data_IF_551744218212
#
_entry.id   IF_551744218212
#
_cell.length_a   1.000
_cell.length_b   1.000
_cell.length_c   1.000
_cell.angle_alpha   90.00
_cell.angle_beta   90.00
_cell.angle_gamma   90.00
#
_symmetry.space_group_name_H-M   'P 1'
#
loop_
_entity.id
_entity.type
_entity.pdbx_description
1 polymer ?
#
# COMPACT_ATOMS: atom_id res chain seq x y z
N UNK A 1 9.21 -59.80 -13.25
CA UNK A 1 8.43 -58.87 -11.93
C UNK A 1 8.12 -59.47 -11.03
N UNK A 2 8.83 -58.71 -10.20
CA UNK A 2 8.75 -58.57 -8.57
C UNK A 2 8.05 -60.03 -7.94
N UNK A 3 9.08 -60.60 -7.44
CA UNK A 3 9.80 -60.28 -5.36
C UNK A 3 8.04 -60.04 -5.10
N UNK A 4 7.79 -61.09 -3.68
CA UNK A 4 8.93 -61.55 -2.27
C UNK A 4 7.87 -61.01 -1.49
N UNK A 5 7.66 -61.97 -0.42
CA UNK A 5 7.19 -62.14 0.75
C UNK A 5 6.11 -61.65 1.42
N UNK A 6 5.56 -62.35 2.38
CA UNK A 6 6.21 -62.67 3.44
C UNK A 6 5.15 -61.89 4.80
N UNK A 7 4.08 -62.20 5.39
CA UNK A 7 3.81 -61.55 6.81
C UNK A 7 2.34 -62.32 7.66
N UNK A 8 2.74 -63.20 8.17
CA UNK A 8 2.33 -63.43 9.10
C UNK A 8 2.62 -64.14 10.45
N UNK A 9 2.53 -62.99 11.30
CA UNK A 9 2.79 -63.13 12.84
C UNK A 9 2.28 -62.30 13.45
N UNK A 10 1.12 -61.87 13.72
CA UNK A 10 0.58 -60.88 14.95
C UNK A 10 0.80 -61.45 16.73
N UNK A 11 1.27 -61.04 17.25
CA UNK A 11 1.14 -61.64 18.66
C UNK A 11 1.90 -60.44 19.42
N UNK A 12 1.23 -60.31 20.63
CA UNK A 12 1.54 -59.18 21.93
C UNK A 12 1.16 -57.67 22.49
N UNK A 13 0.24 -57.68 22.91
CA UNK A 13 -0.09 -57.21 24.43
C UNK A 13 -0.15 -55.41 24.54
N UNK A 14 -0.96 -54.93 24.88
CA UNK A 14 -1.38 -53.95 26.20
C UNK A 14 -1.10 -52.43 25.68
N UNK A 15 -1.81 -51.30 26.56
CA UNK A 15 -2.85 -50.79 26.85
C UNK A 15 -3.46 -49.49 26.70
N UNK A 16 -4.30 -49.28 26.35
CA UNK A 16 -5.01 -48.30 25.89
C UNK A 16 -5.57 -46.83 27.06
N UNK A 17 -4.23 -46.83 27.40
CA UNK A 17 -4.02 -45.34 28.50
C UNK A 17 -4.35 -44.56 27.39
N UNK A 18 -5.26 -43.53 27.04
CA UNK A 18 -5.24 -42.31 26.11
C UNK A 18 -5.10 -41.32 26.83
N UNK A 19 -4.21 -41.03 27.24
CA UNK A 19 -3.73 -39.49 28.24
C UNK A 19 -4.20 -38.57 26.80
N UNK A 20 -5.58 -38.37 26.44
CA UNK A 20 -5.77 -37.26 25.26
C UNK A 20 -5.54 -35.48 26.73
N UNK A 21 -4.54 -34.75 26.18
CA UNK A 21 -5.23 -33.28 26.83
C UNK A 21 -6.65 -33.08 26.70
N UNK A 22 -6.82 -32.42 27.37
CA UNK A 22 -8.67 -31.73 27.34
C UNK A 22 -8.32 -31.11 26.16
N UNK A 23 -9.54 -31.02 25.31
CA UNK A 23 -9.79 -29.82 23.97
C UNK A 23 -9.51 -28.86 24.38
N UNK A 24 -8.78 -28.04 23.98
CA UNK A 24 -8.43 -26.60 24.87
C UNK A 24 -9.96 -25.64 24.92
N UNK A 25 -9.64 -25.91 25.98
CA UNK A 25 -11.20 -24.73 26.71
C UNK A 25 -11.18 -23.84 25.56
N UNK A 26 -12.40 -23.84 25.01
CA UNK A 26 -12.91 -22.58 24.23
C UNK A 26 -11.92 -21.06 25.19
N UNK A 27 -11.44 -20.68 25.03
CA UNK A 27 -11.55 -19.19 25.92
C UNK A 27 -12.13 -18.67 25.68
N UNK A 28 -13.05 -18.32 26.61
CA UNK A 28 -14.72 -17.06 26.90
C UNK A 28 -13.42 -16.00 26.86
N UNK A 29 -13.22 -15.46 25.71
CA UNK A 29 -12.33 -14.19 25.54
C UNK A 29 -13.66 -13.23 26.42
N UNK A 30 -13.21 -12.44 26.86
CA UNK A 30 -13.83 -11.32 27.75
C UNK A 30 -15.10 -10.33 26.73
N UNK A 31 -15.75 -9.91 26.99
CA UNK A 31 -16.61 -8.54 25.47
C UNK A 31 -15.58 -7.48 25.52
N UNK A 32 -14.62 -7.38 26.81
CA UNK A 32 -13.16 -6.46 26.50
C UNK A 32 -11.86 -6.77 25.60
N UNK A 33 -11.75 -8.28 25.60
CA UNK A 33 -11.01 -8.93 24.67
C UNK A 33 -11.38 -9.04 23.03
N UNK A 34 -12.54 -9.31 23.31
CA UNK A 34 -13.16 -9.12 21.48
C UNK A 34 -13.23 -7.83 21.36
N UNK A 35 -13.68 -6.78 22.01
CA UNK A 35 -13.46 -5.30 21.55
C UNK A 35 -12.27 -4.52 20.35
N UNK A 36 -11.41 -5.35 21.85
CA UNK A 36 -10.12 -4.56 21.81
C UNK A 36 -9.45 -5.49 20.41
N UNK A 37 -9.64 -6.74 20.40
CA UNK A 37 -9.30 -7.59 18.85
C UNK A 37 -9.61 -7.31 18.16
N UNK A 38 -11.19 -6.59 18.14
CA UNK A 38 -11.98 -6.42 16.69
C UNK A 38 -11.47 -4.70 16.22
N UNK A 39 -10.81 -4.15 17.41
CA UNK A 39 -10.59 -2.49 17.10
C UNK A 39 -8.82 -2.60 16.99
N UNK A 40 -8.14 -3.32 17.08
CA UNK A 40 -6.60 -3.99 17.11
C UNK A 40 -6.75 -4.36 15.57
N UNK A 41 -7.67 -4.84 14.79
CA UNK A 41 -7.55 -5.15 13.56
C UNK A 41 -7.72 -4.43 12.96
N UNK A 42 -9.03 -3.63 13.11
CA UNK A 42 -9.51 -2.44 12.02
C UNK A 42 -8.25 -1.46 11.99
N UNK A 43 -7.52 -0.65 13.14
CA UNK A 43 -6.39 -0.20 13.03
C UNK A 43 -5.07 -0.56 12.39
N UNK A 44 -4.92 -2.24 12.56
CA UNK A 44 -3.94 -2.19 11.71
C UNK A 44 -4.16 -2.10 10.31
N UNK A 45 -5.68 -2.59 9.59
CA UNK A 45 -6.28 -2.67 8.34
C UNK A 45 -5.72 -1.04 7.32
N UNK A 46 -6.51 -0.50 8.52
CA UNK A 46 -6.14 1.23 8.36
C UNK A 46 -4.90 1.32 8.37
N UNK A 47 -3.75 1.06 8.86
CA UNK A 47 -2.50 1.70 8.72
C UNK A 47 -1.89 1.04 7.94
N UNK A 48 -2.16 -0.19 7.27
CA UNK A 48 -1.78 -1.21 5.93
C UNK A 48 -1.61 -0.24 4.91
N UNK A 49 -3.48 0.00 4.87
CA UNK A 49 -3.72 1.09 3.12
C UNK A 49 -2.95 2.31 3.51
N UNK A 50 -3.25 3.06 4.37
CA UNK A 50 -2.27 4.19 4.45
C UNK A 50 -1.06 4.22 4.31
N UNK A 51 -0.42 3.43 4.73
CA UNK A 51 1.15 2.57 3.98
C UNK A 51 1.42 2.43 2.72
N UNK A 52 -0.10 2.16 2.23
CA UNK A 52 0.09 1.75 0.56
C UNK A 52 -0.22 2.92 -0.32
N UNK A 53 -1.39 3.74 0.47
CA UNK A 53 -1.32 5.06 -0.36
C UNK A 53 -0.55 6.36 -0.41
N UNK A 54 0.63 5.99 0.97
CA UNK A 54 1.27 7.08 0.91
C UNK A 54 2.50 6.68 0.16
N UNK A 55 2.32 5.10 -0.48
CA UNK A 55 3.71 4.78 -0.91
C UNK A 55 3.46 5.19 -2.55
N UNK A 56 2.09 4.70 -2.79
CA UNK A 56 1.57 4.68 -4.07
C UNK A 56 1.98 6.57 -4.78
N UNK A 57 1.77 7.57 -3.39
CA UNK A 57 1.83 9.14 -3.74
C UNK A 57 3.13 9.94 -3.96
N UNK A 58 4.04 8.93 -2.80
CA UNK A 58 5.73 9.09 -3.44
C UNK A 58 6.30 8.56 -4.47
N UNK A 59 5.80 7.16 -5.26
CA UNK A 59 5.96 7.10 -6.06
C UNK A 59 5.49 8.06 -6.90
N UNK A 60 4.34 8.12 -7.63
CA UNK A 60 3.83 9.34 -8.00
C UNK A 60 4.75 10.70 -8.39
N UNK A 61 5.41 11.47 -6.97
CA UNK A 61 5.35 12.32 -6.71
C UNK A 61 6.93 12.62 -7.19
N UNK A 62 7.99 11.08 -7.23
CA UNK A 62 8.78 10.94 -7.80
C UNK A 62 8.45 10.89 -9.41
N UNK A 63 7.94 10.71 -10.23
CA UNK A 63 7.87 10.68 -11.17
C UNK A 63 7.09 12.69 -11.73
N UNK A 64 6.46 12.76 -10.88
CA UNK A 64 6.66 14.38 -11.19
C UNK A 64 7.77 15.23 -11.01
N UNK A 65 8.80 15.06 -10.24
CA UNK A 65 9.98 15.79 -10.06
C UNK A 65 10.47 14.70 -11.49
N UNK A 66 10.58 13.46 -11.66
CA UNK A 66 11.14 12.95 -12.87
C UNK A 66 11.07 13.88 -14.30
N UNK A 67 9.63 14.31 -14.70
CA UNK A 67 8.60 14.99 -15.59
C UNK A 67 9.34 15.96 -15.66
N UNK A 68 9.40 17.36 -14.36
CA UNK A 68 10.30 18.46 -14.50
C UNK A 68 11.34 18.60 -14.82
N UNK A 69 12.22 17.39 -14.53
CA UNK A 69 13.67 17.29 -15.04
C UNK A 69 13.72 16.69 -16.29
N UNK A 70 13.02 16.66 -16.91
CA UNK A 70 12.85 16.31 -18.38
C UNK A 70 12.54 17.36 -19.11
N UNK A 71 11.49 18.63 -18.49
CA UNK A 71 11.96 19.69 -19.27
C UNK A 71 12.94 20.69 -19.09
N UNK A 72 13.43 20.44 -18.09
CA UNK A 72 14.98 21.30 -18.30
C UNK A 72 15.80 20.29 -18.88
N UNK A 73 15.38 18.92 -18.98
CA UNK A 73 16.88 18.65 -19.95
C UNK A 73 16.48 19.06 -21.69
N UNK A 74 15.19 19.08 -22.09
CA UNK A 74 15.03 19.06 -23.04
C UNK A 74 15.35 21.26 -23.29
N UNK A 75 14.99 21.95 -22.13
CA UNK A 75 15.06 23.39 -22.13
C UNK A 75 17.06 23.17 -22.70
N UNK A 76 17.70 22.58 -22.07
CA UNK A 76 19.18 22.32 -22.30
C UNK A 76 19.47 22.03 -23.63
N UNK A 77 19.32 21.31 -23.89
CA UNK A 77 19.55 20.65 -25.35
C UNK A 77 18.97 21.67 -26.37
N UNK A 78 18.15 22.43 -26.07
CA UNK A 78 17.36 23.42 -27.04
C UNK A 78 18.33 24.36 -27.60
N UNK A 79 18.53 24.29 -29.45
CA UNK A 79 19.69 25.02 -29.84
C UNK A 79 19.01 26.34 -30.14
N UNK A 80 20.05 27.29 -30.56
CA UNK A 80 19.78 28.80 -30.71
C UNK A 80 18.14 29.23 -31.85
N UNK A 81 18.73 28.18 -32.50
CA UNK A 81 16.91 28.01 -33.56
C UNK A 81 15.52 27.50 -32.90
N UNK A 82 15.79 27.00 -31.75
CA UNK A 82 14.22 26.78 -31.19
C UNK A 82 14.51 25.13 -31.26
N UNK A 83 15.26 24.45 -32.18
CA UNK A 83 14.78 23.25 -32.39
C UNK A 83 16.04 22.25 -31.26
N UNK A 84 15.12 21.29 -30.73
CA UNK A 84 15.32 20.01 -30.25
C UNK A 84 16.27 18.77 -31.21
N UNK A 85 17.19 18.41 -30.90
CA UNK A 85 17.35 16.96 -31.43
C UNK A 85 18.60 16.67 -30.58
N UNK A 86 18.06 14.83 -30.34
CA UNK A 86 18.54 13.77 -29.12
C UNK A 86 18.94 12.13 -29.71
N UNK A 87 19.29 12.57 -31.56
CA UNK A 87 19.19 11.44 -32.13
C UNK A 87 20.83 10.56 -31.55
N UNK A 88 21.41 11.19 -31.61
CA UNK A 88 22.65 11.25 -30.79
C UNK A 88 22.97 10.71 -29.44
N UNK A 89 22.16 10.97 -28.09
CA UNK A 89 22.30 11.70 -27.08
C UNK A 89 21.43 10.20 -26.27
N UNK A 90 21.68 9.24 -25.98
CA UNK A 90 21.00 7.23 -25.67
C UNK A 90 20.66 8.01 -24.35
N UNK A 91 21.16 8.96 -23.36
CA UNK A 91 20.75 9.46 -21.88
C UNK A 91 19.36 10.08 -22.30
N UNK A 92 19.57 11.13 -23.09
CA UNK A 92 18.16 11.73 -23.45
C UNK A 92 16.99 10.68 -24.35
N UNK A 93 17.55 10.14 -25.01
CA UNK A 93 16.54 8.88 -25.13
C UNK A 93 15.36 8.10 -24.64
N UNK A 94 16.31 7.51 -23.61
CA UNK A 94 15.98 7.08 -22.97
C UNK A 94 15.42 7.39 -21.49
N UNK A 95 15.28 8.92 -21.19
CA UNK A 95 14.10 9.44 -20.32
C UNK A 95 12.87 9.77 -21.10
N UNK A 96 13.43 10.30 -22.90
CA UNK A 96 11.78 10.34 -23.18
C UNK A 96 11.07 9.08 -23.57
N UNK A 97 11.74 8.13 -23.41
CA UNK A 97 11.15 6.47 -23.09
C UNK A 97 10.09 6.62 -21.77
N UNK A 98 10.94 6.80 -20.87
CA UNK A 98 11.01 6.43 -19.28
C UNK A 98 9.58 7.90 -19.48
N UNK A 99 9.84 8.69 -20.30
CA UNK A 99 8.29 9.83 -19.69
C UNK A 99 6.95 9.53 -20.52
N UNK A 100 7.54 8.54 -21.50
CA UNK A 100 6.40 8.14 -22.59
C UNK A 100 5.67 6.91 -21.41
N UNK A 101 6.37 6.20 -20.77
CA UNK A 101 6.08 5.66 -20.03
C UNK A 101 5.22 5.97 -18.88
N UNK A 102 4.95 7.60 -18.37
CA UNK A 102 4.39 7.92 -17.31
C UNK A 102 2.78 8.85 -18.25
N UNK A 103 2.63 8.45 -19.53
CA UNK A 103 1.41 8.92 -20.05
C UNK A 103 1.61 10.54 -21.20
N UNK A 104 3.05 10.58 -21.23
CA UNK A 104 3.30 11.70 -22.23
C UNK A 104 3.29 11.40 -23.41
N UNK A 105 2.66 12.02 -24.17
CA UNK A 105 2.22 11.82 -25.95
C UNK A 105 3.63 12.02 -26.41
N UNK A 106 4.65 10.85 -26.98
CA UNK A 106 5.76 10.98 -27.73
C UNK A 106 5.02 10.23 -28.85
N UNK A 107 5.98 10.54 -30.09
CA UNK A 107 5.41 9.56 -31.23
C UNK A 107 6.59 8.66 -31.09
N UNK A 108 6.43 7.19 -31.57
CA UNK A 108 7.87 6.02 -31.63
C UNK A 108 8.64 6.65 -32.46
N UNK A 109 10.13 6.35 -31.69
CA UNK A 109 11.21 7.06 -32.52
C UNK A 109 11.90 8.11 -33.06
N UNK A 110 10.81 9.48 -32.56
CA UNK A 110 11.00 11.03 -32.96
C UNK A 110 12.00 11.21 -32.15
N UNK A 111 13.14 11.29 -32.45
CA UNK A 111 14.08 12.14 -31.98
C UNK A 111 14.97 13.75 -32.27
N UNK A 112 14.00 14.28 -33.29
CA UNK A 112 14.15 15.50 -33.72
C UNK A 112 13.05 16.33 -33.92
N UNK A 113 13.13 17.51 -33.39
CA UNK A 113 11.76 18.04 -32.58
C UNK A 113 12.30 19.20 -33.35
N UNK A 114 11.05 20.22 -34.50
CA UNK A 114 11.05 22.05 -34.46
C UNK A 114 10.64 22.26 -33.08
N UNK A 115 11.12 23.37 -33.36
CA UNK A 115 10.43 24.77 -31.98
C UNK A 115 8.86 24.50 -31.82
N UNK A 116 7.96 24.33 -32.73
CA UNK A 116 6.43 23.95 -32.67
C UNK A 116 6.53 22.45 -32.20
N UNK A 117 7.15 21.71 -32.65
CA UNK A 117 6.71 20.47 -31.87
C UNK A 117 7.46 19.84 -30.33
N UNK A 118 8.34 20.31 -30.26
CA UNK A 118 9.20 20.76 -28.88
C UNK A 118 8.59 21.74 -28.23
N UNK A 119 7.40 22.80 -28.21
CA UNK A 119 6.86 23.72 -27.31
C UNK A 119 5.20 22.62 -27.17
N UNK A 120 4.87 21.74 -28.35
CA UNK A 120 3.90 20.95 -28.28
C UNK A 120 4.36 19.79 -26.90
N UNK A 121 5.41 19.33 -27.09
CA UNK A 121 5.96 18.37 -26.20
C UNK A 121 6.34 18.91 -24.44
N UNK A 122 6.53 20.32 -24.34
CA UNK A 122 6.10 20.43 -23.13
C UNK A 122 5.35 20.66 -22.99
N UNK A 123 4.34 20.80 -23.09
CA UNK A 123 2.86 21.20 -22.93
C UNK A 123 2.28 20.17 -22.87
N UNK A 124 2.66 19.09 -23.14
CA UNK A 124 2.14 17.41 -23.19
C UNK A 124 2.44 17.14 -21.69
N UNK A 125 3.70 17.52 -21.26
CA UNK A 125 4.50 17.04 -20.25
C UNK A 125 3.81 17.83 -19.25
N UNK A 126 3.70 18.86 -19.48
CA UNK A 126 2.94 20.30 -18.81
C UNK A 126 1.59 19.55 -18.07
N UNK A 127 0.78 19.16 -19.04
CA UNK A 127 -0.54 18.50 -18.39
C UNK A 127 -0.43 17.38 -17.82
N UNK A 128 0.44 15.95 -18.49
CA UNK A 128 0.37 14.86 -17.33
C UNK A 128 0.82 15.49 -16.13
N UNK A 129 1.74 16.70 -15.61
CA UNK A 129 2.11 16.77 -14.44
C UNK A 129 0.91 17.06 -13.43
N UNK A 130 0.15 18.27 -14.84
CA UNK A 130 -1.22 18.28 -13.92
C UNK A 130 -2.31 17.76 -13.36
N UNK A 131 -2.12 16.32 -14.32
CA UNK A 131 -2.92 14.79 -14.10
C UNK A 131 -2.08 14.82 -13.18
N UNK A 132 -1.03 14.31 -12.84
CA UNK A 132 -0.55 13.29 -12.17
C UNK A 132 -0.64 14.60 -10.70
N UNK A 133 -1.09 15.58 -10.43
CA UNK A 133 -1.00 17.11 -9.40
C UNK A 133 -2.43 16.33 -8.75
N UNK A 134 -3.13 16.29 -9.67
CA UNK A 134 -4.58 16.22 -9.24
C UNK A 134 -4.56 14.78 -8.77
N UNK A 135 -4.35 13.78 -9.21
CA UNK A 135 -4.36 12.66 -8.50
C UNK A 135 -3.87 12.37 -6.99
N UNK A 136 -2.77 13.12 -6.71
CA UNK A 136 -1.46 13.35 -5.71
C UNK A 136 -3.09 13.93 -4.71
N UNK A 137 -3.80 15.28 -5.03
CA UNK A 137 -4.84 15.62 -4.28
C UNK A 137 -5.53 14.84 -3.75
N UNK A 138 -6.35 14.47 -4.83
CA UNK A 138 -7.24 13.55 -4.40
C UNK A 138 -6.73 12.62 -3.36
N UNK A 139 -5.95 11.93 -3.66
CA UNK A 139 -5.04 10.50 -2.77
C UNK A 139 -4.53 11.27 -0.80
N UNK A 140 -4.16 12.52 -1.48
CA UNK A 140 -4.10 13.47 0.14
C UNK A 140 -4.50 13.09 1.07
N UNK A 141 -6.05 13.93 0.26
CA UNK A 141 -7.62 13.79 0.65
C UNK A 141 -8.04 12.41 1.25
N UNK A 142 -7.79 11.24 0.51
CA UNK A 142 -7.78 9.96 0.96
C UNK A 142 -6.98 9.35 1.96
N UNK A 143 -5.61 9.95 2.52
CA UNK A 143 -4.91 9.87 3.72
C UNK A 143 -5.42 10.39 4.63
N UNK A 144 -5.97 11.58 4.20
CA UNK A 144 -6.59 12.44 5.25
C UNK A 144 -7.86 11.61 6.46
N UNK A 145 -8.78 11.41 5.64
CA UNK A 145 -9.75 10.30 5.48
C UNK A 145 -9.48 8.84 6.08
N UNK A 146 -8.32 8.26 6.08
CA UNK A 146 -7.71 7.36 6.72
C UNK A 146 -7.28 7.66 8.04
N UNK A 147 -6.79 8.57 7.89
CA UNK A 147 -5.95 9.19 9.30
C UNK A 147 -7.12 9.26 10.25
N UNK A 148 -7.73 9.93 9.78
CA UNK A 148 -9.46 10.79 10.83
C UNK A 148 -10.07 9.03 11.19
N UNK A 149 -9.97 8.14 10.34
CA UNK A 149 -11.01 7.07 10.83
C UNK A 149 -10.11 6.17 12.05
N UNK A 150 -8.89 6.16 11.51
CA UNK A 150 -7.80 5.68 12.57
C UNK A 150 -7.92 6.30 13.85
N UNK A 151 -7.98 7.39 14.00
CA UNK A 151 -8.06 8.19 15.31
C UNK A 151 -9.48 8.47 15.54
N UNK A 152 -10.47 8.03 15.31
CA UNK A 152 -11.71 8.15 15.56
C UNK A 152 -11.74 6.56 16.01
N UNK A 153 -11.59 5.11 15.52
CA UNK A 153 -10.98 3.94 15.99
C UNK A 153 -10.22 3.93 17.04
N UNK A 154 -9.25 4.67 17.48
CA UNK A 154 -8.44 4.85 18.47
C UNK A 154 -9.29 5.48 19.74
N UNK A 155 -9.78 6.50 19.42
CA UNK A 155 -11.09 7.21 20.53
C UNK A 155 -11.91 6.26 20.77
N UNK A 156 -12.93 5.25 20.50
CA UNK A 156 -13.94 4.37 20.18
C UNK A 156 -12.99 3.39 20.96
N UNK A 157 -12.39 3.01 20.94
CA UNK A 157 -11.65 1.98 22.04
C UNK A 157 -11.04 2.14 23.19
N UNK A 158 -10.59 3.47 23.54
CA UNK A 158 -10.07 3.71 24.71
C UNK A 158 -11.55 4.44 25.84
N UNK A 159 -12.48 4.82 24.63
CA UNK A 159 -14.17 5.31 25.07
C UNK A 159 -14.71 3.69 25.74
N UNK A 160 -14.81 2.88 25.12
CA UNK A 160 -15.31 1.66 25.50
C UNK A 160 -14.70 0.90 26.23
N UNK A 161 -13.38 0.73 26.47
CA UNK A 161 -12.51 0.41 27.45
C UNK A 161 -12.79 1.25 29.12
N UNK A 162 -12.58 2.05 28.95
CA UNK A 162 -13.40 2.99 30.01
C UNK A 162 -14.93 2.78 30.75
N UNK A 163 -15.70 2.88 29.74
CA UNK A 163 -16.79 2.35 29.99
C UNK A 163 -17.25 0.74 30.84
N UNK A 164 -16.40 -0.06 30.42
CA UNK A 164 -16.29 -1.13 30.93
C UNK A 164 -15.26 -1.56 32.50
N UNK A 165 -14.59 -0.83 32.43
CA UNK A 165 -13.85 -0.80 33.79
C UNK A 165 -14.80 -0.26 34.63
N UNK A 166 -15.44 1.21 34.41
CA UNK A 166 -16.24 1.28 35.46
C UNK A 166 -17.56 0.56 35.30
N UNK A 167 -18.35 -0.05 34.73
CA UNK A 167 -19.41 -1.09 34.75
C UNK A 167 -19.20 -2.32 35.80
N UNK A 168 -17.83 -3.05 35.74
CA UNK A 168 -17.26 -3.94 36.65
C UNK A 168 -17.27 -3.26 37.98
N UNK A 169 -16.67 -2.00 38.10
CA UNK A 169 -16.17 -1.72 39.65
C UNK A 169 -17.61 -1.34 39.87
N UNK A 170 -18.71 -1.08 39.90
CA UNK A 170 -20.17 -0.13 39.89
C UNK A 170 -20.82 -1.64 40.14
N UNK A 171 -20.70 -2.68 39.64
CA UNK A 171 -21.29 -4.33 39.40
C UNK A 171 -20.23 -5.08 41.02
N UNK A 172 -19.36 -4.89 41.03
CA UNK A 172 -18.23 -5.19 42.32
C UNK A 172 -18.64 -4.71 43.91
N UNK A 173 -19.49 -3.17 43.47
CA UNK A 173 -19.49 -2.44 44.58
C UNK A 173 -21.27 -3.48 44.52
N UNK A 174 -21.99 -3.44 43.59
CA UNK A 174 -23.37 -3.55 44.46
C UNK A 174 -23.54 -5.21 44.64
N UNK A 175 -22.46 -6.08 44.41
CA UNK A 175 -22.82 -7.88 44.86
C UNK A 175 -21.83 -7.85 46.84
N UNK A 176 -21.12 -6.45 46.93
CA UNK A 176 -20.27 -6.33 48.48
C UNK A 176 -21.60 -5.79 49.49
N UNK A 177 -22.68 -4.37 48.72
CA UNK A 177 -23.78 -4.05 49.97
C UNK A 177 -24.92 -5.00 49.57
#
# INVERSE_FOLDING_TARGET
>A
MSQSKSNASNDISGPTGVDNPPPPSKRNESLEDLILLVNSRKIGDLEGTSNKELEELRERQADVKYLHNVIKLINKMTKEDGSFNCEKDNEVKDVLKKARKMGVDIEKKKYVFSKEEKDRLIENIHMTIEDLNTENEMQLQTLSRLTNERYEVWQLTRATTKVLDEAKKQAARGIKG
#
